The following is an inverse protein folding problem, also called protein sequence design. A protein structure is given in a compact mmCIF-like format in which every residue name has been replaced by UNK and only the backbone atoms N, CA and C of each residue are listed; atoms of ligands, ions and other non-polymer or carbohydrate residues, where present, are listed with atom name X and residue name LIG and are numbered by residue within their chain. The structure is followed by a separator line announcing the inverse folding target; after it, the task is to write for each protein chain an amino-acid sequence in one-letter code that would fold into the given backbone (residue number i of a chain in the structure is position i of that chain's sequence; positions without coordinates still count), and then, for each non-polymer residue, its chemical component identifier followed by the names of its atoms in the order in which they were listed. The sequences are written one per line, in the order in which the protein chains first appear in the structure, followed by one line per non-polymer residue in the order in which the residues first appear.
data_IF_364718515900
#
_entry.id   IF_364718515900
#
_cell.length_a   1.000
_cell.length_b   1.000
_cell.length_c   1.000
_cell.angle_alpha   90.00
_cell.angle_beta   90.00
_cell.angle_gamma   90.00
#
_symmetry.space_group_name_H-M   'P 1'
#
loop_
_entity.id
_entity.type
_entity.pdbx_description
1 polymer ?
#
# COMPACT_ATOMS: atom_id res chain seq x y z
N UNK A 1 8.10 12.95 25.49
CA UNK A 1 7.41 11.50 25.26
C UNK A 1 6.59 12.39 24.04
N UNK A 2 6.49 12.31 22.36
CA UNK A 2 5.16 12.08 21.27
C UNK A 2 4.08 12.03 21.70
N UNK A 3 3.09 11.92 21.28
CA UNK A 3 1.69 11.78 21.62
C UNK A 3 1.84 10.39 20.76
N UNK A 4 1.78 8.93 21.06
CA UNK A 4 0.85 7.83 21.19
C UNK A 4 -0.45 8.02 19.81
N UNK A 5 -0.25 8.36 18.66
CA UNK A 5 -1.48 8.71 17.97
C UNK A 5 -2.39 7.27 17.62
N UNK A 6 -3.10 6.77 17.97
CA UNK A 6 -3.91 5.40 17.55
C UNK A 6 -4.53 5.59 16.38
N UNK A 7 -4.39 5.09 15.15
CA UNK A 7 -5.33 4.80 14.54
C UNK A 7 -6.11 3.87 13.69
N UNK A 8 -7.13 3.82 13.45
CA UNK A 8 -7.74 2.72 13.21
C UNK A 8 -8.26 2.74 10.95
N UNK A 9 -7.39 1.34 10.91
CA UNK A 9 -7.70 1.40 9.37
C UNK A 9 -9.24 1.63 8.77
N UNK A 10 -9.78 1.71 8.09
CA UNK A 10 -11.16 2.26 7.33
C UNK A 10 -11.34 1.10 6.85
N UNK A 11 -12.27 0.62 6.23
CA UNK A 11 -12.66 0.25 5.06
C UNK A 11 -12.94 0.85 4.23
N UNK A 12 -12.10 1.03 2.76
CA UNK A 12 -12.81 2.10 1.87
C UNK A 12 -14.54 2.57 1.89
N UNK A 13 -15.19 1.46 1.86
CA UNK A 13 -16.70 1.37 1.51
C UNK A 13 -17.85 2.10 2.50
N UNK A 14 -16.70 2.20 3.96
CA UNK A 14 -17.31 2.30 5.26
C UNK A 14 -16.37 3.53 5.74
N UNK A 15 -15.69 4.69 4.90
CA UNK A 15 -15.11 5.60 5.74
C UNK A 15 -15.59 6.59 6.33
N UNK A 16 -16.62 6.22 6.91
CA UNK A 16 -17.91 6.93 7.74
C UNK A 16 -17.49 6.22 9.32
N UNK A 17 -17.33 4.85 8.96
CA UNK A 17 -17.45 3.97 10.39
C UNK A 17 -16.04 3.34 10.49
N UNK A 18 -15.26 4.37 10.62
CA UNK A 18 -13.63 4.41 11.03
C UNK A 18 -13.93 3.51 12.93
N UNK A 19 -13.96 2.55 13.00
CA UNK A 19 -13.81 1.78 14.32
C UNK A 19 -13.63 0.20 14.15
N UNK A 20 -12.10 0.52 14.12
CA UNK A 20 -11.28 -0.95 14.80
C UNK A 20 -11.72 -2.17 13.44
N UNK A 21 -11.07 -2.18 12.40
CA UNK A 21 -10.78 -3.64 12.08
C UNK A 21 -9.62 -4.43 12.85
N UNK A 22 -10.31 -5.27 13.26
CA UNK A 22 -9.70 -6.45 13.93
C UNK A 22 -8.78 -7.60 13.39
N UNK A 23 -8.72 -7.07 11.98
CA UNK A 23 -8.11 -7.70 11.00
C UNK A 23 -6.31 -7.09 10.56
N UNK A 24 -5.98 -5.79 11.28
CA UNK A 24 -4.71 -5.48 11.09
C UNK A 24 -4.27 -4.60 12.76
N UNK A 25 -2.94 -4.71 12.68
CA UNK A 25 -2.13 -3.96 13.77
C UNK A 25 -2.29 -2.68 13.85
N UNK A 26 -3.01 -2.00 15.09
CA UNK A 26 -2.71 -0.56 15.10
C UNK A 26 -1.10 -0.08 14.58
N UNK A 27 -0.86 0.98 14.26
CA UNK A 27 0.37 1.26 13.34
C UNK A 27 0.38 2.68 14.20
N UNK A 28 0.92 2.57 15.30
CA UNK A 28 1.02 3.92 16.50
C UNK A 28 2.07 5.07 15.56
N UNK A 29 1.62 6.71 15.52
CA UNK A 29 2.39 7.63 15.65
C UNK A 29 2.31 8.34 13.93
N UNK A 30 1.47 7.89 12.96
CA UNK A 30 1.71 8.34 11.59
C UNK A 30 0.84 9.89 11.47
N UNK A 31 1.67 10.58 11.53
CA UNK A 31 0.70 11.87 11.13
C UNK A 31 0.56 12.49 9.65
N UNK A 32 1.59 11.69 9.20
CA UNK A 32 1.38 11.51 8.01
C UNK A 32 0.77 11.64 6.85
N UNK A 33 0.26 12.39 5.98
CA UNK A 33 -0.36 12.80 4.92
C UNK A 33 -0.08 12.17 3.83
N UNK A 34 0.47 10.85 3.68
CA UNK A 34 1.92 10.21 2.67
C UNK A 34 1.57 9.16 2.81
N UNK A 35 0.83 8.78 1.49
CA UNK A 35 0.80 7.47 1.24
C UNK A 35 1.83 6.52 1.23
N UNK A 36 3.14 6.98 0.70
CA UNK A 36 4.76 6.17 0.47
C UNK A 36 5.12 6.42 2.04
N UNK A 37 5.22 7.12 3.15
CA UNK A 37 5.50 7.45 4.52
C UNK A 37 5.12 5.93 5.47
N UNK A 38 3.06 6.16 4.94
CA UNK A 38 2.88 5.20 5.36
C UNK A 38 2.95 3.65 5.32
N UNK A 39 3.24 3.76 4.22
CA UNK A 39 3.66 1.98 2.95
C UNK A 39 4.81 2.02 3.98
N UNK A 40 5.74 2.46 3.43
CA UNK A 40 7.55 2.16 4.10
C UNK A 40 7.00 1.91 5.66
N UNK A 41 6.48 2.67 6.53
CA UNK A 41 6.68 2.23 7.68
C UNK A 41 5.84 1.11 8.45
N UNK A 42 4.52 1.01 8.01
CA UNK A 42 3.57 -0.54 7.47
C UNK A 42 4.23 -1.50 7.32
N UNK A 43 5.06 -1.47 6.40
CA UNK A 43 5.83 -2.97 5.82
C UNK A 43 6.79 -3.28 6.62
N UNK A 44 7.50 -1.93 7.04
CA UNK A 44 8.32 -2.51 8.41
C UNK A 44 7.87 -2.71 9.62
N UNK A 45 6.58 -2.43 10.14
CA UNK A 45 5.72 -2.74 11.51
C UNK A 45 5.29 -3.54 11.45
N UNK A 46 4.76 -4.39 9.98
CA UNK A 46 3.97 -5.37 10.07
C UNK A 46 4.49 -7.08 9.24
N UNK A 47 5.60 -6.56 8.60
CA UNK A 47 6.64 -7.58 8.32
C UNK A 47 8.14 -7.31 8.23
N UNK A 48 8.32 -6.64 8.72
CA UNK A 48 10.21 -6.59 9.49
C UNK A 48 10.97 -5.76 8.16
N UNK A 49 10.21 -5.31 6.92
CA UNK A 49 10.78 -5.06 5.92
C UNK A 49 11.12 -3.31 6.01
N UNK A 50 12.33 -3.06 5.64
CA UNK A 50 12.79 -1.74 5.49
C UNK A 50 13.01 -1.39 4.12
N UNK A 51 12.15 -0.45 3.88
CA UNK A 51 12.59 0.21 2.59
C UNK A 51 13.23 1.65 2.36
N UNK A 52 13.88 2.14 1.86
CA UNK A 52 14.27 4.09 2.11
C UNK A 52 13.14 4.50 1.29
N UNK A 53 13.03 5.81 1.98
CA UNK A 53 12.03 6.68 2.33
C UNK A 53 11.49 7.18 0.89
N UNK A 54 10.79 7.82 0.57
CA UNK A 54 10.94 8.63 -0.82
C UNK A 54 9.31 8.68 -0.97
N UNK A 55 9.14 9.52 -1.78
CA UNK A 55 7.91 9.73 -2.89
C UNK A 55 7.47 8.26 -3.18
N UNK A 56 5.86 8.44 -3.53
CA UNK A 56 5.46 7.10 -4.32
C UNK A 56 6.13 7.02 -5.37
N UNK A 57 6.68 7.65 -6.56
CA UNK A 57 7.19 7.61 -8.09
C UNK A 57 8.35 7.58 -7.77
N UNK A 58 8.82 7.55 -6.74
CA UNK A 58 10.91 7.75 -6.16
C UNK A 58 11.15 6.32 -5.40
N UNK A 59 10.24 5.86 -4.56
CA UNK A 59 10.19 4.38 -4.14
C UNK A 59 11.23 3.37 -5.08
N UNK A 60 10.86 3.06 -6.34
CA UNK A 60 11.73 1.87 -6.91
C UNK A 60 13.14 2.33 -7.16
N UNK A 61 13.10 3.98 -7.44
CA UNK A 61 14.80 4.51 -7.36
C UNK A 61 15.58 4.65 -6.84
N UNK A 62 14.99 4.58 -5.42
CA UNK A 62 16.09 4.84 -3.87
C UNK A 62 16.30 3.07 -3.35
N UNK A 63 17.48 2.92 -3.83
CA UNK A 63 18.33 1.80 -3.37
C UNK A 63 17.98 1.53 -2.05
N UNK A 64 17.89 0.68 -0.87
CA UNK A 64 17.90 -0.56 -1.58
C UNK A 64 16.34 -1.24 -2.60
N UNK A 65 15.59 -0.21 -2.48
CA UNK A 65 14.09 -0.90 -2.61
C UNK A 65 14.16 -1.38 -4.43
N UNK A 66 14.00 -2.56 -4.34
CA UNK A 66 14.01 -3.02 -5.69
C UNK A 66 12.49 -3.60 -6.17
N UNK A 67 12.75 -2.76 -7.74
CA UNK A 67 11.34 -2.88 -8.45
C UNK A 67 11.37 -4.08 -9.36
N UNK A 68 10.62 -4.95 -8.35
CA UNK A 68 10.65 -6.36 -8.89
C UNK A 68 9.31 -6.15 -10.21
N UNK A 69 8.79 -5.60 -10.43
CA UNK A 69 8.02 -5.45 -11.73
C UNK A 69 7.49 -4.20 -11.86
N UNK A 70 7.64 -3.71 -13.17
CA UNK A 70 6.97 -2.35 -13.87
C UNK A 70 6.49 -2.60 -14.99
N UNK A 71 4.92 -1.82 -15.40
CA UNK A 71 4.48 -1.84 -16.19
C UNK A 71 3.25 -1.23 -16.21
N UNK A 72 2.27 -1.67 -16.95
CA UNK A 72 0.44 -1.17 -16.78
C UNK A 72 -0.37 -2.29 -16.54
N UNK A 73 -1.27 -2.44 -15.52
CA UNK A 73 -2.06 -3.55 -15.18
C UNK A 73 -3.34 -2.91 -14.72
N UNK A 74 -4.51 -2.87 -15.86
CA UNK A 74 -5.86 -2.01 -15.80
C UNK A 74 -6.91 -3.15 -15.39
N UNK A 75 -6.72 -4.59 -15.75
CA UNK A 75 -8.17 -5.44 -15.87
C UNK A 75 -7.30 -6.50 -14.77
N UNK A 76 -8.71 -6.65 -14.22
CA UNK A 76 -7.73 -7.81 -13.19
C UNK A 76 -7.71 -8.98 -13.53
N UNK A 77 -7.55 -9.49 -14.81
CA UNK A 77 -6.86 -10.55 -15.73
C UNK A 77 -5.37 -10.31 -15.30
N UNK A 78 -4.88 -8.80 -16.23
CA UNK A 78 -3.37 -8.81 -15.73
C UNK A 78 -2.80 -8.61 -13.91
N UNK A 79 -3.60 -8.24 -13.31
CA UNK A 79 -3.81 -8.08 -11.81
C UNK A 79 -3.08 -9.41 -11.29
N UNK A 80 -4.05 -10.71 -11.53
CA UNK A 80 -4.02 -12.02 -10.78
C UNK A 80 -2.98 -12.98 -11.79
N UNK A 81 -2.54 -12.04 -13.11
CA UNK A 81 -1.00 -12.36 -13.34
C UNK A 81 0.32 -12.06 -12.63
N UNK A 82 -0.11 -10.93 -12.10
CA UNK A 82 1.00 -10.49 -11.00
C UNK A 82 0.86 -10.98 -9.82
N UNK A 83 -0.18 -11.23 -9.26
CA UNK A 83 -0.68 -11.50 -8.04
C UNK A 83 -0.26 -13.10 -7.95
N UNK A 84 -0.26 -13.90 -9.41
CA UNK A 84 0.15 -15.18 -9.29
C UNK A 84 1.21 -15.40 -10.22
N UNK A 85 1.58 -15.22 -10.72
CA UNK A 85 3.21 -15.00 -11.88
C UNK A 85 4.10 -14.37 -11.55
N UNK A 86 3.96 -13.10 -10.44
CA UNK A 86 4.95 -12.16 -9.82
C UNK A 86 5.74 -12.64 -8.48
N UNK A 87 5.18 -13.25 -8.19
CA UNK A 87 5.21 -13.92 -6.70
C UNK A 87 4.77 -12.76 -5.50
N UNK A 88 3.35 -11.90 -5.98
CA UNK A 88 3.06 -10.52 -5.13
C UNK A 88 3.33 -10.76 -3.36
N UNK A 89 4.05 -10.61 -2.87
CA UNK A 89 4.43 -10.89 -1.22
C UNK A 89 3.69 -9.85 -0.24
N UNK A 90 3.20 -9.99 0.64
CA UNK A 90 2.83 -9.65 1.59
C UNK A 90 4.22 -8.46 2.74
N UNK A 91 3.44 -7.33 2.22
CA UNK A 91 4.91 -6.02 2.56
C UNK A 91 5.15 -5.97 1.40
N UNK A 92 5.26 -5.96 -0.03
CA UNK A 92 5.58 -5.22 -1.19
C UNK A 92 4.73 -4.10 -1.30
N UNK A 93 5.48 -3.19 -2.01
CA UNK A 93 4.53 -1.49 -1.99
C UNK A 93 4.31 -1.45 -3.86
N UNK A 94 2.98 -1.15 -3.79
CA UNK A 94 2.74 -1.55 -4.84
C UNK A 94 2.41 0.73 -5.61
N UNK A 95 2.62 0.75 -6.60
CA UNK A 95 2.98 2.14 -7.35
C UNK A 95 1.65 2.31 -8.04
N UNK A 96 0.73 2.92 -7.21
CA UNK A 96 -0.42 2.82 -8.34
C UNK A 96 -0.87 4.53 -8.82
N UNK A 97 -1.13 4.64 -10.35
CA UNK A 97 -1.61 5.36 -10.91
C UNK A 97 -3.18 5.76 -10.84
N UNK A 98 -3.30 7.29 -9.93
CA UNK A 98 -4.37 7.85 -9.50
C UNK A 98 -4.61 8.36 -10.66
N UNK A 99 -5.60 8.50 -11.65
CA UNK A 99 -5.92 9.41 -13.00
C UNK A 99 -6.48 11.10 -12.36
N UNK A 100 -6.93 10.78 -11.17
CA UNK A 100 -7.49 12.54 -10.39
C UNK A 100 -6.64 12.88 -9.43
N UNK A 101 -5.35 12.41 -9.26
CA UNK A 101 -4.29 12.94 -8.81
C UNK A 101 -3.98 14.14 -9.01
N UNK A 102 -3.37 15.58 -8.81
CA UNK A 102 -3.11 16.34 -8.76
C UNK A 102 -1.54 16.63 -9.05
N UNK A 103 -1.04 15.11 -9.04
CA UNK A 103 0.46 15.22 -8.91
C UNK A 103 0.83 14.67 -10.15
N UNK A 104 -0.15 14.12 -11.21
CA UNK A 104 0.04 13.52 -12.27
C UNK A 104 1.09 14.59 -13.35
N UNK A 105 2.02 14.17 -13.85
CA UNK A 105 3.26 14.53 -14.80
C UNK A 105 3.54 13.24 -15.11
N UNK A 106 4.22 14.12 -16.70
CA UNK A 106 4.73 13.26 -17.85
C UNK A 106 5.80 11.93 -17.21
N UNK A 107 6.61 12.29 -16.18
CA UNK A 107 7.71 11.57 -15.68
C UNK A 107 7.34 10.97 -14.60
N UNK A 108 6.05 10.62 -13.66
CA UNK A 108 6.00 10.33 -12.83
C UNK A 108 4.89 9.24 -13.31
N UNK A 109 5.02 7.87 -13.61
CA UNK A 109 4.53 7.30 -13.82
C UNK A 109 3.45 6.65 -13.13
N UNK A 110 3.25 7.03 -11.87
CA UNK A 110 2.32 7.16 -10.49
C UNK A 110 2.42 7.78 -9.16
N UNK A 111 1.08 7.97 -8.91
CA UNK A 111 1.34 9.12 -8.16
C UNK A 111 0.74 8.81 -6.40
N UNK A 112 0.66 7.51 -6.35
CA UNK A 112 -0.14 6.90 -5.23
C UNK A 112 0.94 5.72 -4.77
N UNK A 113 0.90 5.26 -3.44
CA UNK A 113 1.54 3.93 -2.67
C UNK A 113 0.42 2.88 -1.85
N UNK A 114 0.65 1.64 -2.10
CA UNK A 114 -0.17 1.14 -0.83
C UNK A 114 0.96 -0.17 -0.59
N UNK A 115 1.00 -0.60 0.32
CA UNK A 115 1.47 -1.67 0.98
C UNK A 115 0.24 -3.15 0.73
N UNK A 116 0.94 -4.52 -0.01
CA UNK A 116 -0.04 -5.21 -0.15
C UNK A 116 0.16 -6.36 1.36
N UNK A 117 -0.88 -6.85 1.58
CA UNK A 117 -1.38 -7.19 2.88
C UNK A 117 -1.64 -8.91 2.59
N UNK A 118 -1.31 -9.15 1.46
CA UNK A 118 -1.79 -10.75 1.32
C UNK A 118 -3.50 -10.82 0.42
N UNK A 119 -3.66 -11.92 -0.33
CA UNK A 119 -5.00 -12.52 -0.50
C UNK A 119 -5.69 -10.93 -1.20
N UNK A 120 -5.07 -10.43 -2.11
CA UNK A 120 -5.60 -9.40 -2.63
C UNK A 120 -6.08 -7.94 -2.10
N UNK A 121 -5.56 -8.15 -0.92
CA UNK A 121 -5.70 -7.19 0.35
C UNK A 121 -4.70 -5.92 0.34
N UNK A 122 -4.72 -4.44 0.42
CA UNK A 122 -4.03 -3.74 0.27
C UNK A 122 -4.16 -2.68 1.45
N UNK A 123 -3.31 -1.80 1.89
CA UNK A 123 -3.40 -0.80 2.97
C UNK A 123 -2.74 0.30 2.29
N UNK A 124 -3.52 1.42 2.37
CA UNK A 124 -3.24 2.57 1.75
C UNK A 124 -3.73 4.03 2.61
N UNK A 125 -2.87 5.36 2.37
CA UNK A 125 -3.00 6.51 2.97
C UNK A 125 -3.98 7.37 1.61
N UNK A 126 -4.80 7.98 2.62
CA UNK A 126 -5.40 9.21 1.57
C UNK A 126 -5.50 10.18 1.91
N UNK A 127 -5.03 11.25 1.90
CA UNK A 127 -4.74 11.96 3.18
C UNK A 127 -4.69 11.81 4.56
N UNK A 128 -6.02 12.27 5.47
CA UNK A 128 -5.57 11.82 7.05
C UNK A 128 -5.77 10.20 7.17
N UNK A 129 -7.33 9.78 6.63
CA UNK A 129 -7.65 8.14 6.73
C UNK A 129 -6.50 7.23 5.92
N UNK A 130 -6.25 6.20 6.74
CA UNK A 130 -5.70 4.80 6.33
C UNK A 130 -6.74 3.94 6.08
N UNK A 131 -6.80 3.61 5.06
CA UNK A 131 -7.68 2.51 4.32
C UNK A 131 -7.40 1.20 4.41
N UNK A 132 -8.37 0.11 4.04
CA UNK A 132 -7.78 -0.97 3.84
C UNK A 132 -8.84 -1.19 3.05
N UNK A 133 -8.38 -2.12 1.56
CA UNK A 133 -9.32 -1.90 0.59
C UNK A 133 -8.59 -3.80 0.01
N UNK A 134 -10.17 -4.10 -0.87
CA UNK A 134 -9.43 -5.06 -1.82
C UNK A 134 -9.13 -4.44 -3.02
N UNK A 135 -7.52 -4.78 -3.63
CA UNK A 135 -7.13 -4.56 -4.66
C UNK A 135 -8.10 -4.19 -5.61
N UNK A 136 -9.10 -5.15 -5.90
CA UNK A 136 -10.00 -5.17 -7.32
C UNK A 136 -11.24 -4.28 -6.57
N UNK A 137 -11.39 -3.70 -5.74
CA UNK A 137 -12.35 -2.72 -5.12
C UNK A 137 -12.17 -1.17 -5.35
N UNK A 138 -11.03 -1.64 -4.56
CA UNK A 138 -10.13 0.01 -4.93
C UNK A 138 -9.91 0.40 -6.59
N UNK A 139 -9.43 -0.73 -7.32
CA UNK A 139 -9.38 -0.16 -9.09
C UNK A 139 -10.67 -0.21 -9.24
N UNK A 140 -11.55 -0.80 -9.13
CA UNK A 140 -13.03 -0.33 -9.37
C UNK A 140 -13.50 0.84 -9.30
N UNK A 141 -13.52 1.27 -7.90
CA UNK A 141 -14.13 2.88 -7.63
C UNK A 141 -12.66 3.41 -7.92
N UNK A 142 -12.00 3.92 -8.27
CA UNK A 142 -10.78 4.58 -9.13
C UNK A 142 -11.31 4.86 -10.58
N UNK A 143 -11.60 3.93 -10.84
CA UNK A 143 -12.10 3.95 -12.31
C UNK A 143 -13.21 4.22 -13.01
N UNK A 144 -14.53 3.88 -11.85
CA UNK A 144 -15.60 4.76 -12.11
C UNK A 144 -15.66 6.07 -12.25
N UNK A 145 -14.95 6.21 -10.98
CA UNK A 145 -14.82 7.98 -10.86
C UNK A 145 -14.01 8.73 -12.01
N UNK A 146 -12.83 7.94 -12.52
CA UNK A 146 -12.14 8.21 -13.72
C UNK A 146 -12.79 8.47 -14.99
N UNK A 147 -13.51 7.54 -15.09
CA UNK A 147 -14.52 7.62 -16.19
C UNK A 147 -15.54 8.32 -16.44
N UNK A 148 -16.49 8.50 -15.34
CA UNK A 148 -17.14 9.92 -15.17
C UNK A 148 -16.66 10.78 -15.41
N UNK A 149 -15.57 11.37 -15.64
CA UNK A 149 -14.60 12.56 -15.71
C UNK A 149 -13.83 12.42 -17.12
N UNK A 150 -14.23 11.30 -17.65
CA UNK A 150 -13.50 11.03 -19.34
C UNK A 150 -11.83 10.93 -18.79
N UNK A 151 -11.41 10.78 -17.89
CA UNK A 151 -9.94 10.38 -17.59
C UNK A 151 -9.58 9.19 -17.61
N UNK A 152 -7.75 8.58 -17.76
CA UNK A 152 -7.52 7.22 -17.85
C UNK A 152 -8.17 6.82 -16.79
N UNK A 153 -7.78 5.03 -16.76
CA UNK A 153 -8.53 4.49 -14.97
C UNK A 153 -7.24 4.47 -14.72
N UNK A 154 -7.42 4.05 -13.32
CA UNK A 154 -6.57 3.91 -12.02
C UNK A 154 -5.52 2.82 -12.50
N UNK A 155 -4.48 2.45 -12.17
CA UNK A 155 -3.70 1.01 -12.82
C UNK A 155 -2.89 0.98 -11.50
N UNK A 156 -2.37 -0.48 -11.88
CA UNK A 156 -1.28 -0.80 -10.75
C UNK A 156 0.30 -0.83 -11.56
N UNK A 157 1.11 -0.05 -11.36
CA UNK A 157 2.03 0.96 -12.24
C UNK A 157 3.89 -0.09 -12.08
N UNK A 158 3.77 -0.15 -10.43
CA UNK A 158 4.89 -0.79 -10.04
C UNK A 158 5.31 -1.78 -8.82
N UNK A 159 5.39 -2.64 -8.77
CA UNK A 159 5.49 -3.91 -7.68
C UNK A 159 7.25 -3.44 -7.17
N UNK A 160 7.75 -3.23 -5.87
CA UNK A 160 8.31 -2.48 -5.29
C UNK A 160 8.75 -3.56 -3.70
N UNK A 161 9.39 -4.18 -4.00
CA UNK A 161 10.09 -5.45 -2.55
C UNK A 161 11.29 -4.62 -1.77
N UNK A 162 11.46 -4.94 -0.46
CA UNK A 162 12.67 -5.01 -0.02
C UNK A 162 13.47 -5.81 -0.10
N UNK A 163 14.80 -4.95 -0.48
CA UNK A 163 15.91 -5.88 -0.25
C UNK A 163 15.65 -6.84 0.75
N UNK A 164 16.27 -8.36 0.02
CA UNK A 164 16.43 -9.48 1.13
C UNK A 164 17.41 -9.14 2.57
N UNK A 165 18.37 -8.29 2.53
CA UNK A 165 19.23 -7.87 3.57
C UNK A 165 18.59 -6.82 4.14
N UNK A 166 17.57 -6.29 3.46
CA UNK A 166 17.04 -5.20 4.71
C UNK A 166 15.56 -5.98 5.41
N UNK A 167 15.70 -7.03 5.35
CA UNK A 167 14.59 -7.33 6.67
C UNK A 167 15.54 -7.82 8.17
N UNK A 168 14.70 -6.82 8.80
CA UNK A 168 14.80 -6.87 10.19
C UNK A 168 14.44 -8.38 10.77
N UNK A 169 15.07 -9.27 11.03
CA UNK A 169 14.96 -10.46 11.63
C UNK A 169 13.22 -10.96 12.67
N UNK A 170 12.72 -9.61 12.76
CA UNK A 170 11.36 -9.76 13.77
C UNK A 170 10.79 -11.06 13.26
N UNK A 171 10.89 -11.73 14.15
CA UNK A 171 9.59 -13.05 14.46
C UNK A 171 8.37 -12.69 14.73
N UNK A 172 7.20 -12.94 13.69
CA UNK A 172 6.16 -12.51 13.71
C UNK A 172 4.79 -13.21 13.96
N UNK A 173 4.50 -13.69 14.96
CA UNK A 173 3.27 -14.73 15.38
C UNK A 173 2.00 -14.09 15.34
N UNK A 174 1.37 -14.83 14.47
CA UNK A 174 -0.14 -14.38 14.53
C UNK A 174 -0.91 -14.87 15.47
N UNK A 175 -1.55 -14.04 16.85
CA UNK A 175 -1.95 -14.45 18.05
C UNK A 175 -3.49 -14.19 18.18
N UNK A 176 -3.95 -13.82 16.37
CA UNK A 176 -5.30 -13.99 16.16
C UNK A 176 -5.82 -13.51 15.08
N UNK A 177 -6.86 -13.83 13.76
CA UNK A 177 -6.92 -13.19 12.69
C UNK A 177 -7.17 -11.30 12.49
N UNK A 178 -5.77 -11.21 12.03
CA UNK A 178 -5.59 -9.82 11.87
C UNK A 178 -4.45 -9.30 13.24
N UNK A 179 -4.31 -9.75 13.78
CA UNK A 179 -3.63 -9.25 15.29
C UNK A 179 -2.26 -10.14 15.18
N UNK A 180 -0.53 -9.60 15.40
CA UNK A 180 0.47 -10.09 15.04
C UNK A 180 1.29 -9.51 15.98
N UNK A 181 2.18 -10.35 17.09
CA UNK A 181 2.92 -10.43 17.84
C UNK A 181 4.40 -10.32 17.32
N UNK A 182 5.06 -9.07 17.57
CA UNK A 182 6.49 -8.84 17.44
C UNK A 182 7.12 -10.11 18.39
N UNK A 183 7.81 -10.65 18.32
CA UNK A 183 8.95 -11.92 19.35
C UNK A 183 10.17 -11.04 19.41
N UNK A 184 10.27 -10.50 20.53
CA UNK A 184 11.85 -9.87 20.39
C UNK A 184 12.57 -10.96 21.04
#
# INVERSE_FOLDING_TARGET
MTPEHEFALLVESDAAKAISDPGVPKIWGLPEVYCAGYCTRAAKILYGLNFYPGSAWELPSRKPNLPVWTGEAERMGDILDILNEKDLMPGDILGLYNPTSAFNEQDRPYTHAAVYLGQGVIAHQWKAPILKSRLEEFLAVSNRNALANGLLPARIMAVIRASPENKNNFEYTMTSPGYYKVNC
#
